data_IF_875193362999
#
_entry.id   IF_875193362999
#
_cell.length_a   1.000
_cell.length_b   1.000
_cell.length_c   1.000
_cell.angle_alpha   90.00
_cell.angle_beta   90.00
_cell.angle_gamma   90.00
#
_symmetry.space_group_name_H-M   'P 1'
#
loop_
_entity.id
_entity.type
_entity.pdbx_description
1 polymer ?
#
# COMPACT_ATOMS: atom_id res chain seq x y z
N UNK A 1 -4.66 18.30 1.64
CA UNK A 1 -4.43 19.13 2.56
C UNK A 1 -5.92 18.23 3.07
N UNK A 2 -6.17 18.18 4.39
CA UNK A 2 -7.49 17.90 5.31
C UNK A 2 -9.11 18.17 4.99
N UNK A 3 -9.75 17.32 4.34
CA UNK A 3 -10.96 17.96 3.48
C UNK A 3 -12.39 17.74 4.53
N UNK A 4 -11.85 17.09 5.95
CA UNK A 4 -13.40 16.92 7.14
C UNK A 4 -12.72 18.01 8.17
N UNK A 5 -11.76 19.01 8.00
CA UNK A 5 -12.05 20.22 8.95
C UNK A 5 -11.45 21.40 8.09
N UNK A 6 -11.66 22.56 8.79
CA UNK A 6 -11.89 23.87 8.82
C UNK A 6 -10.54 24.64 8.43
N UNK A 7 -9.89 24.06 9.58
CA UNK A 7 -8.63 24.65 9.61
C UNK A 7 -7.26 24.38 8.50
N UNK A 8 -7.91 23.65 7.20
CA UNK A 8 -6.92 23.36 5.96
C UNK A 8 -6.09 22.54 6.29
N UNK A 9 -6.17 21.95 8.00
CA UNK A 9 -4.84 21.24 7.94
C UNK A 9 -3.95 20.77 7.23
N UNK A 10 -2.92 20.07 7.10
CA UNK A 10 -2.02 19.19 6.58
C UNK A 10 -2.84 17.87 6.95
N UNK A 11 -3.48 16.93 5.51
CA UNK A 11 -3.65 15.92 5.86
C UNK A 11 -2.76 14.77 6.15
N UNK A 12 -2.87 13.79 7.23
CA UNK A 12 -1.76 13.43 7.32
C UNK A 12 -2.27 11.51 7.20
N UNK A 13 -3.08 11.41 6.53
CA UNK A 13 -3.51 10.00 6.38
C UNK A 13 -5.08 9.95 5.52
N UNK A 14 -5.58 9.21 4.71
CA UNK A 14 -6.18 8.80 4.10
C UNK A 14 -7.19 7.51 4.01
N UNK A 15 -8.59 7.63 4.91
CA UNK A 15 -9.67 6.75 4.81
C UNK A 15 -9.86 6.00 3.33
N UNK A 16 -9.51 5.03 2.96
CA UNK A 16 -10.26 4.08 2.03
C UNK A 16 -11.71 4.38 1.40
N UNK A 17 -12.08 3.72 2.97
CA UNK A 17 -13.92 3.92 2.97
C UNK A 17 -14.87 5.36 2.27
N UNK A 18 -14.44 6.11 3.06
CA UNK A 18 -14.31 7.50 3.08
C UNK A 18 -14.44 8.15 1.66
N UNK A 19 -12.35 7.96 1.54
CA UNK A 19 -12.72 8.31 0.41
C UNK A 19 -12.05 9.96 0.59
N UNK A 20 -11.70 9.67 1.56
CA UNK A 20 -11.23 11.31 2.26
C UNK A 20 -9.55 11.15 2.70
N UNK A 21 -8.83 12.54 2.94
CA UNK A 21 -7.93 12.94 3.36
C UNK A 21 -7.97 13.81 4.83
N UNK A 22 -7.59 13.14 5.82
CA UNK A 22 -7.57 13.33 7.21
C UNK A 22 -6.51 13.89 7.90
N UNK A 23 -6.44 15.33 8.34
CA UNK A 23 -5.26 15.19 9.70
C UNK A 23 -4.87 14.69 10.48
N UNK A 24 -3.75 14.40 11.40
CA UNK A 24 -4.16 13.60 12.60
C UNK A 24 -5.18 13.86 13.68
N UNK A 25 -5.60 14.99 13.73
CA UNK A 25 -6.55 15.04 14.68
C UNK A 25 -7.78 14.51 14.04
N UNK A 26 -8.77 14.57 12.53
CA UNK A 26 -9.67 13.86 11.95
C UNK A 26 -8.67 12.24 12.10
N UNK A 27 -8.14 11.69 12.34
CA UNK A 27 -7.83 10.47 12.15
C UNK A 27 -8.09 10.08 13.80
N UNK A 28 -7.92 10.63 14.76
CA UNK A 28 -7.67 9.73 16.10
C UNK A 28 -9.71 10.02 16.45
N UNK A 29 -10.31 11.15 15.77
CA UNK A 29 -11.81 11.65 15.66
C UNK A 29 -12.15 10.03 14.96
N UNK A 30 -11.98 9.98 13.67
CA UNK A 30 -12.32 8.69 12.79
C UNK A 30 -12.63 7.91 13.53
N UNK A 31 -11.08 7.41 14.42
CA UNK A 31 -11.04 6.19 14.86
C UNK A 31 -11.93 6.09 16.27
N UNK A 32 -12.50 7.14 16.45
CA UNK A 32 -13.46 7.05 17.94
C UNK A 32 -14.68 6.61 17.86
N UNK A 33 -14.82 7.41 16.56
CA UNK A 33 -16.53 7.52 16.14
C UNK A 33 -16.63 6.06 15.79
N UNK A 34 -18.13 5.45 16.62
CA UNK A 34 -18.51 4.08 16.63
C UNK A 34 -18.84 3.76 15.16
N UNK A 35 -19.02 4.66 13.83
CA UNK A 35 -19.00 3.85 12.81
C UNK A 35 -17.97 3.52 11.94
N UNK A 36 -17.29 4.75 12.28
CA UNK A 36 -15.79 5.02 11.55
C UNK A 36 -14.55 4.09 11.86
N UNK A 37 -14.89 4.25 13.27
CA UNK A 37 -13.42 3.12 13.69
C UNK A 37 -13.04 2.01 13.43
N UNK A 38 -13.84 1.15 12.36
CA UNK A 38 -13.36 0.05 11.58
C UNK A 38 -12.47 0.70 10.31
N UNK A 39 -12.30 2.07 9.91
CA UNK A 39 -12.33 2.06 8.79
C UNK A 39 -10.63 2.29 8.56
N UNK A 40 -10.40 1.54 7.57
CA UNK A 40 -9.21 1.83 7.31
C UNK A 40 -8.35 2.98 6.76
N UNK A 41 -7.58 3.12 7.67
CA UNK A 41 -7.34 4.82 7.37
C UNK A 41 -5.44 4.76 7.08
N UNK A 42 -5.01 4.76 5.82
CA UNK A 42 -3.69 5.01 5.86
C UNK A 42 -2.65 5.83 6.06
N UNK A 43 -1.91 5.95 6.95
CA UNK A 43 -1.04 7.10 6.94
C UNK A 43 0.23 7.31 5.92
N UNK A 44 0.51 8.80 5.94
CA UNK A 44 1.28 8.94 5.07
C UNK A 44 2.62 9.34 5.92
N UNK A 45 2.83 8.88 7.17
CA UNK A 45 4.08 9.53 7.71
C UNK A 45 4.23 8.61 8.65
N UNK A 46 4.23 7.04 8.56
CA UNK A 46 5.63 6.55 10.10
C UNK A 46 6.51 6.09 8.99
N UNK A 47 7.49 6.45 8.32
CA UNK A 47 8.73 6.05 7.90
C UNK A 47 9.75 6.93 7.83
N UNK A 48 10.74 6.54 8.95
CA UNK A 48 12.01 7.46 9.22
C UNK A 48 12.66 7.61 7.90
N UNK A 49 13.47 8.85 7.53
CA UNK A 49 14.18 9.04 6.26
C UNK A 49 15.17 8.07 5.58
N UNK A 50 15.23 6.86 6.18
CA UNK A 50 16.25 5.62 5.49
C UNK A 50 15.57 4.95 4.74
N UNK A 51 14.04 4.58 4.14
CA UNK A 51 13.58 3.91 3.28
C UNK A 51 12.55 4.88 2.12
N UNK A 52 13.73 5.15 1.64
CA UNK A 52 13.34 5.91 0.30
C UNK A 52 12.92 4.82 -0.73
N UNK A 53 11.53 4.83 -0.79
CA UNK A 53 11.13 4.62 -2.53
C UNK A 53 9.92 3.52 -2.57
N UNK A 54 9.26 3.83 -2.65
CA UNK A 54 8.02 2.39 -2.88
C UNK A 54 7.06 2.52 -1.40
N UNK A 55 5.84 2.41 -1.22
CA UNK A 55 4.46 1.95 -0.91
C UNK A 55 5.09 1.36 0.35
N UNK A 56 3.95 1.24 1.42
CA UNK A 56 3.59 0.52 2.15
C UNK A 56 2.32 -0.48 1.74
N UNK A 57 3.12 -1.15 0.50
CA UNK A 57 2.33 -2.85 0.28
C UNK A 57 3.00 -3.60 1.39
N UNK A 58 2.15 -4.18 2.18
CA UNK A 58 3.25 -5.49 2.94
C UNK A 58 3.32 -6.40 1.79
N UNK A 59 4.81 -6.93 1.96
CA UNK A 59 4.97 -7.65 1.36
C UNK A 59 4.24 -9.10 0.73
N UNK A 60 3.53 -8.82 -0.42
CA UNK A 60 2.93 -9.93 -0.87
C UNK A 60 3.80 -11.46 -1.03
N UNK A 61 3.37 -12.23 -0.52
CA UNK A 61 4.76 -13.52 -1.21
C UNK A 61 4.09 -14.21 -2.00
N UNK A 62 4.96 -15.23 -2.95
CA UNK A 62 4.69 -15.87 -3.89
C UNK A 62 3.98 -17.72 -3.10
N UNK A 63 2.59 -17.49 -3.75
CA UNK A 63 2.42 -18.74 -3.41
C UNK A 63 2.99 -20.25 -3.12
N UNK A 64 3.37 -20.44 -4.74
CA UNK A 64 3.93 -21.49 -5.11
C UNK A 64 5.98 -20.96 -3.74
N UNK A 65 6.64 -19.79 -3.73
CA UNK A 65 7.72 -19.88 -3.27
C UNK A 65 7.43 -18.93 -1.97
N UNK A 66 6.93 -19.72 -0.92
CA UNK A 66 6.43 -18.96 0.21
C UNK A 66 7.55 -17.95 0.94
N UNK A 67 9.19 -18.33 1.01
CA UNK A 67 10.27 -16.71 0.94
C UNK A 67 10.02 -15.68 -0.06
N UNK A 68 9.74 -16.30 -0.61
CA UNK A 68 10.01 -15.07 -1.98
C UNK A 68 8.69 -14.11 -1.89
N UNK A 69 9.19 -13.04 -1.86
CA UNK A 69 8.15 -11.64 -2.40
C UNK A 69 7.61 -11.56 -4.16
N UNK A 70 6.38 -11.26 -4.10
CA UNK A 70 5.70 -11.10 -5.94
C UNK A 70 6.33 -9.48 -6.04
N UNK A 71 7.21 -9.30 -6.67
CA UNK A 71 8.03 -7.87 -7.00
C UNK A 71 8.03 -7.90 -8.73
N UNK A 72 7.86 -8.97 -9.35
CA UNK A 72 7.51 -8.77 -10.71
C UNK A 72 6.56 -9.10 -11.57
N UNK A 73 6.24 -8.64 -12.46
CA UNK A 73 5.08 -8.66 -13.32
C UNK A 73 5.29 -9.39 -14.26
N UNK A 74 4.55 -10.19 -14.60
CA UNK A 74 4.91 -10.96 -15.80
C UNK A 74 4.12 -10.53 -17.11
N UNK A 75 4.71 -9.83 -18.14
CA UNK A 75 3.83 -8.93 -19.49
C UNK A 75 3.20 -9.94 -20.25
N UNK A 76 3.93 -11.52 -20.41
CA UNK A 76 3.39 -12.44 -21.34
C UNK A 76 2.33 -12.75 -20.60
N UNK A 77 2.32 -13.26 -19.21
CA UNK A 77 1.05 -13.40 -18.70
C UNK A 77 0.48 -12.84 -18.04
N UNK A 78 -0.09 -11.99 -17.56
CA UNK A 78 -0.27 -10.63 -17.06
C UNK A 78 -0.76 -11.15 -16.05
N UNK A 79 0.54 -11.33 -14.95
CA UNK A 79 0.34 -12.25 -13.32
C UNK A 79 1.71 -11.36 -12.71
N UNK A 80 1.27 -11.30 -11.68
CA UNK A 80 2.47 -10.65 -10.60
C UNK A 80 3.09 -12.41 -10.41
N UNK A 81 4.69 -12.36 -10.00
CA UNK A 81 5.28 -12.96 -10.48
C UNK A 81 7.07 -13.05 -8.81
N UNK A 82 7.10 -13.73 -8.60
CA UNK A 82 8.51 -13.49 -7.91
C UNK A 82 9.98 -14.09 -8.50
N UNK A 83 11.24 -14.04 -8.41
CA UNK A 83 12.48 -14.21 -9.06
C UNK A 83 12.13 -15.78 -9.92
N UNK A 84 11.87 -16.33 -8.45
CA UNK A 84 11.98 -17.93 -8.87
C UNK A 84 11.20 -18.73 -9.61
N UNK A 85 9.82 -18.11 -9.97
CA UNK A 85 8.71 -17.61 -11.10
C UNK A 85 9.85 -17.91 -12.45
N UNK A 86 10.00 -16.53 -12.45
CA UNK A 86 10.75 -15.63 -13.51
C UNK A 86 11.89 -17.22 -14.16
N UNK A 87 12.38 -17.77 -13.06
CA UNK A 87 13.65 -18.40 -13.06
C UNK A 87 13.53 -19.56 -13.78
N UNK A 88 11.94 -20.49 -13.74
CA UNK A 88 11.45 -21.85 -13.57
C UNK A 88 10.08 -21.51 -14.89
N UNK A 89 9.43 -21.11 -14.54
CA UNK A 89 7.77 -21.02 -15.45
C UNK A 89 8.09 -19.90 -16.36
N UNK A 90 8.59 -18.58 -16.49
CA UNK A 90 8.74 -17.92 -17.06
C UNK A 90 10.12 -17.47 -17.55
N UNK A 91 10.55 -18.05 -17.56
CA UNK A 91 12.23 -17.79 -18.27
C UNK A 91 12.24 -17.25 -19.65
N UNK A 92 12.00 -17.13 -20.46
CA UNK A 92 11.41 -16.30 -21.55
C UNK A 92 10.69 -15.58 -21.69
N UNK A 93 9.55 -14.61 -20.76
CA UNK A 93 8.78 -14.35 -20.75
C UNK A 93 9.36 -12.76 -20.30
N UNK A 94 9.08 -11.77 -21.06
CA UNK A 94 8.97 -10.09 -21.41
C UNK A 94 8.02 -9.96 -19.24
N UNK A 95 9.23 -9.22 -18.43
CA UNK A 95 8.77 -8.64 -17.11
C UNK A 95 9.15 -7.43 -16.93
N UNK A 96 8.12 -6.59 -15.70
CA UNK A 96 8.93 -5.52 -15.37
C UNK A 96 8.61 -5.68 -13.48
N UNK A 97 10.19 -5.05 -13.11
CA UNK A 97 10.20 -4.76 -11.91
C UNK A 97 8.80 -3.72 -11.22
N UNK A 98 8.26 -3.82 -9.87
CA UNK A 98 7.50 -3.37 -9.52
C UNK A 98 8.37 -2.32 -8.12
#
# INVERSE_FOLDING_TARGET
>A
VCTSCEDNAEANGFCVECVEWLCKTCIRAHQRVKFTKDHTVRQKEEVSPEAVGVTSQRPVFCPFHKKEQLKLYCETCDKLTCRDCQLLEHKEHRYLHL
#
